data_IF_580685761347
#
_entry.id   IF_580685761347
#
_cell.length_a   1.000
_cell.length_b   1.000
_cell.length_c   1.000
_cell.angle_alpha   90.00
_cell.angle_beta   90.00
_cell.angle_gamma   90.00
#
_symmetry.space_group_name_H-M   'P 1'
#
loop_
_entity.id
_entity.type
_entity.pdbx_description
1 polymer ?
#
# COMPACT_ATOMS: atom_id res chain seq x y z
N UNK A 1 -9.42 -11.39 7.60
CA UNK A 1 -9.75 -10.02 8.77
C UNK A 1 -10.75 -9.19 8.09
N UNK A 2 -11.15 -8.94 6.90
CA UNK A 2 -11.99 -8.08 6.64
C UNK A 2 -13.63 -8.69 6.58
N UNK A 3 -13.62 -9.73 6.11
CA UNK A 3 -15.03 -10.36 6.13
C UNK A 3 -15.21 -11.03 7.64
N UNK A 4 -14.05 -11.20 8.53
CA UNK A 4 -14.89 -11.52 10.36
C UNK A 4 -15.46 -10.25 10.47
N UNK A 5 -14.72 -9.00 10.50
CA UNK A 5 -15.01 -7.92 11.06
C UNK A 5 -16.30 -7.54 10.31
N UNK A 6 -16.29 -7.76 9.51
CA UNK A 6 -17.92 -7.41 8.60
C UNK A 6 -19.03 -8.34 9.13
N UNK A 7 -18.70 -9.81 9.36
CA UNK A 7 -19.64 -10.32 9.65
C UNK A 7 -20.24 -10.04 11.55
N UNK A 8 -19.12 -10.04 12.50
CA UNK A 8 -19.36 -9.43 13.51
C UNK A 8 -20.24 -8.16 13.51
N UNK A 9 -20.19 -7.05 12.61
CA UNK A 9 -21.13 -5.92 12.08
C UNK A 9 -22.12 -6.70 12.01
N UNK A 10 -22.03 -7.29 10.97
CA UNK A 10 -23.81 -7.53 10.66
C UNK A 10 -24.55 -8.76 11.75
N UNK A 11 -23.90 -9.38 12.35
CA UNK A 11 -24.53 -10.39 13.67
C UNK A 11 -25.06 -9.46 14.48
N UNK A 12 -24.12 -8.68 14.81
CA UNK A 12 -24.94 -7.84 15.63
C UNK A 12 -25.65 -6.86 15.81
N UNK A 13 -26.07 -6.22 14.41
CA UNK A 13 -27.04 -5.71 13.79
C UNK A 13 -28.26 -6.76 13.56
N UNK A 14 -28.05 -8.17 13.07
CA UNK A 14 -29.08 -8.46 13.23
C UNK A 14 -29.53 -9.29 14.23
N UNK A 15 -28.81 -9.10 15.57
CA UNK A 15 -29.28 -9.69 16.90
C UNK A 15 -30.37 -8.31 17.17
N UNK A 16 -29.58 -7.02 17.17
CA UNK A 16 -30.25 -5.71 17.57
C UNK A 16 -31.83 -5.93 16.61
N UNK A 17 -31.72 -5.88 15.33
CA UNK A 17 -32.94 -6.16 14.77
C UNK A 17 -34.07 -7.22 15.63
N UNK A 18 -33.57 -8.19 16.00
CA UNK A 18 -34.22 -9.69 16.53
C UNK A 18 -34.45 -8.95 18.01
N UNK A 19 -33.75 -8.32 19.32
CA UNK A 19 -34.20 -7.69 20.29
C UNK A 19 -35.21 -6.66 19.88
N UNK A 20 -35.14 -5.50 18.97
CA UNK A 20 -36.37 -4.69 18.71
C UNK A 20 -37.64 -5.58 18.71
N UNK A 21 -38.14 -6.16 17.59
CA UNK A 21 -39.18 -6.93 16.86
C UNK A 21 -39.21 -7.84 18.49
N UNK A 22 -38.66 -8.55 19.55
CA UNK A 22 -39.04 -9.19 20.80
C UNK A 22 -39.37 -7.36 21.68
N UNK A 23 -38.87 -6.54 21.76
CA UNK A 23 -39.39 -5.64 22.25
C UNK A 23 -40.72 -5.08 22.51
N UNK A 24 -41.22 -4.61 20.90
CA UNK A 24 -42.17 -4.22 20.37
C UNK A 24 -43.15 -5.41 20.58
N UNK A 25 -42.95 -6.17 20.54
CA UNK A 25 -44.12 -7.88 20.76
C UNK A 25 -44.38 -7.64 22.27
N UNK A 26 -43.53 -7.88 23.12
CA UNK A 26 -43.52 -7.64 24.76
C UNK A 26 -44.60 -6.04 25.19
N UNK A 27 -43.74 -5.12 24.44
CA UNK A 27 -45.08 -4.14 24.95
C UNK A 27 -46.33 -3.77 24.20
N UNK A 28 -46.52 -4.59 22.97
CA UNK A 28 -47.95 -4.67 22.91
C UNK A 28 -48.67 -5.79 23.70
N UNK A 29 -48.16 -6.62 23.94
CA UNK A 29 -49.10 -7.50 25.49
C UNK A 29 -49.31 -6.76 26.68
N UNK A 30 -48.14 -6.25 27.31
CA UNK A 30 -48.28 -5.28 28.70
C UNK A 30 -49.42 -4.11 28.10
N UNK A 31 -49.52 -3.82 27.13
CA UNK A 31 -50.82 -2.74 26.72
C UNK A 31 -52.14 -3.21 26.67
N UNK A 32 -51.93 -4.15 25.95
CA UNK A 32 -53.35 -5.37 26.05
C UNK A 32 -53.49 -6.11 27.57
N UNK A 33 -52.27 -6.24 28.17
CA UNK A 33 -53.05 -7.23 29.59
C UNK A 33 -53.36 -5.66 30.24
N UNK A 34 -52.69 -4.70 30.53
CA UNK A 34 -53.13 -3.11 30.99
C UNK A 34 -54.62 -2.97 30.35
N UNK A 35 -55.38 -3.13 28.99
CA UNK A 35 -56.73 -2.69 29.19
C UNK A 35 -57.29 -3.84 29.50
N UNK A 36 -57.18 -5.11 29.76
CA UNK A 36 -58.18 -6.43 30.11
C UNK A 36 -57.97 -5.79 31.91
N UNK A 37 -56.85 -5.70 32.28
CA UNK A 37 -56.70 -5.20 33.75
C UNK A 37 -57.97 -4.15 34.17
N UNK A 38 -57.58 -2.70 33.67
CA UNK A 38 -58.82 -1.78 33.83
C UNK A 38 -60.65 -2.58 33.53
N UNK A 39 -60.35 -3.10 32.60
CA UNK A 39 -62.16 -3.44 32.30
C UNK A 39 -62.12 -4.21 33.52
N UNK A 40 -61.90 -5.26 34.10
CA UNK A 40 -61.67 -5.92 35.21
C UNK A 40 -62.15 -5.31 36.27
N UNK A 41 -61.29 -4.18 36.79
CA UNK A 41 -61.57 -3.11 37.48
C UNK A 41 -62.62 -2.41 37.39
N UNK A 42 -62.89 -1.99 36.34
CA UNK A 42 -64.32 -1.60 36.21
C UNK A 42 -66.11 -2.80 36.64
N UNK A 43 -65.31 -3.72 36.39
CA UNK A 43 -66.28 -5.24 36.56
C UNK A 43 -66.08 -4.62 38.29
N UNK A 44 -65.64 -4.85 38.62
CA UNK A 44 -65.16 -5.05 40.32
C UNK A 44 -65.85 -3.63 40.74
N UNK A 45 -65.75 -2.45 40.39
CA UNK A 45 -65.83 -1.45 40.86
C UNK A 45 -67.98 -1.28 40.72
N UNK A 46 -67.84 -1.82 39.56
CA UNK A 46 -69.38 -2.05 39.48
C UNK A 46 -70.25 -3.16 40.24
N UNK A 47 -69.29 -4.17 40.59
CA UNK A 47 -69.81 -5.33 41.60
C UNK A 47 -69.82 -4.36 43.26
N UNK A 48 -69.04 -4.02 43.45
CA UNK A 48 -69.13 -3.59 44.94
C UNK A 48 -70.05 -2.42 45.52
N UNK A 49 -70.49 -1.31 44.05
CA UNK A 49 -71.45 -0.61 44.38
C UNK A 49 -72.88 -1.16 44.02
N UNK A 50 -73.05 -2.46 42.89
CA UNK A 50 -73.71 -3.42 43.55
C UNK A 50 -74.46 -3.46 44.79
N UNK A 51 -73.23 -4.54 45.58
CA UNK A 51 -73.27 -4.92 46.58
C UNK A 51 -74.07 -3.91 48.05
N UNK A 52 -73.19 -2.88 48.09
CA UNK A 52 -73.70 -1.73 48.85
C UNK A 52 -75.02 -0.98 48.46
N UNK A 53 -75.73 -0.99 47.06
CA UNK A 53 -77.20 -0.63 46.59
C UNK A 53 -78.09 -1.76 47.78
N UNK A 54 -77.46 -3.14 48.03
CA UNK A 54 -78.27 -3.90 48.88
C UNK A 54 -78.37 -4.05 49.88
N UNK A 55 -77.37 -3.00 50.91
CA UNK A 55 -76.87 -3.03 52.02
C UNK A 55 -76.20 -3.79 52.65
N UNK A 56 -75.31 -4.52 51.49
CA UNK A 56 -74.53 -5.79 51.85
C UNK A 56 -73.20 -5.09 51.90
N UNK A 57 -72.39 -5.22 52.75
CA UNK A 57 -70.54 -5.25 52.98
C UNK A 57 -70.50 -6.06 51.58
N UNK A 58 -69.57 -5.46 50.49
CA UNK A 58 -68.79 -6.01 49.49
C UNK A 58 -67.68 -7.17 49.95
N UNK A 59 -67.44 -7.14 51.15
CA UNK A 59 -66.72 -8.44 51.38
C UNK A 59 -67.20 -9.99 51.57
N UNK A 60 -69.07 -9.42 51.96
CA UNK A 60 -69.49 -10.28 52.51
C UNK A 60 -70.23 -10.80 50.79
N UNK A 61 -70.10 -10.31 49.77
CA UNK A 61 -71.08 -10.49 48.62
C UNK A 61 -70.12 -11.57 47.83
N UNK A 62 -70.81 -12.80 47.24
CA UNK A 62 -70.28 -13.74 46.13
C UNK A 62 -69.95 -12.94 45.23
N UNK A 63 -70.76 -11.98 44.77
CA UNK A 63 -70.14 -11.31 43.81
C UNK A 63 -69.33 -10.47 43.46
N UNK A 64 -69.32 -9.71 44.22
CA UNK A 64 -68.29 -9.18 44.48
C UNK A 64 -66.34 -9.69 45.18
N UNK A 65 -66.61 -10.50 45.75
CA UNK A 65 -65.68 -11.82 45.93
C UNK A 65 -64.75 -12.56 44.75
N UNK A 66 -65.70 -12.43 43.66
CA UNK A 66 -65.47 -13.00 42.14
C UNK A 66 -64.77 -11.88 41.38
N UNK A 67 -65.39 -11.14 41.48
CA UNK A 67 -64.81 -9.80 40.80
C UNK A 67 -63.86 -9.39 40.97
N UNK A 68 -63.00 -9.52 42.47
CA UNK A 68 -62.05 -9.38 43.22
C UNK A 68 -61.09 -10.22 42.44
N UNK A 69 -61.18 -11.78 42.74
CA UNK A 69 -60.46 -12.25 42.41
C UNK A 69 -59.88 -12.92 41.06
N UNK A 70 -61.04 -12.03 40.01
CA UNK A 70 -60.62 -12.06 38.19
C UNK A 70 -59.70 -10.45 38.55
N UNK A 71 -60.50 -9.57 39.08
CA UNK A 71 -59.46 -8.20 39.09
C UNK A 71 -57.82 -8.51 39.65
N UNK A 72 -57.85 -9.35 40.59
CA UNK A 72 -56.24 -9.68 41.56
C UNK A 72 -55.54 -10.24 40.33
N UNK A 73 -56.20 -11.81 39.64
CA UNK A 73 -55.38 -12.49 38.27
C UNK A 73 -54.81 -11.56 37.08
N UNK A 74 -55.84 -10.63 37.05
CA UNK A 74 -55.73 -9.50 35.80
C UNK A 74 -54.08 -8.74 36.26
N UNK A 75 -54.30 -7.95 37.25
CA UNK A 75 -53.64 -6.94 37.81
C UNK A 75 -52.27 -7.99 37.92
N UNK A 76 -52.21 -9.63 38.53
CA UNK A 76 -50.40 -10.40 38.66
C UNK A 76 -50.24 -10.53 37.18
N UNK A 77 -51.45 -10.79 36.24
CA UNK A 77 -50.96 -11.24 34.45
C UNK A 77 -49.96 -9.31 34.48
N UNK A 78 -50.72 -8.47 34.39
CA UNK A 78 -49.90 -7.22 33.90
C UNK A 78 -49.01 -6.27 34.70
N UNK A 79 -48.53 -6.95 35.87
CA UNK A 79 -47.38 -6.77 36.68
C UNK A 79 -46.69 -7.41 36.00
N UNK A 80 -46.75 -8.92 35.84
CA UNK A 80 -46.20 -10.22 35.30
C UNK A 80 -45.21 -9.36 33.46
N UNK A 81 -46.37 -8.79 32.63
CA UNK A 81 -46.20 -8.42 31.62
C UNK A 81 -45.23 -7.47 31.39
N UNK A 82 -45.61 -6.56 32.48
CA UNK A 82 -44.50 -5.26 32.67
C UNK A 82 -43.16 -5.63 33.11
N UNK A 83 -42.91 -6.78 33.54
CA UNK A 83 -42.04 -6.93 33.94
C UNK A 83 -41.13 -7.65 32.57
N UNK A 84 -41.92 -8.63 32.20
CA UNK A 84 -41.32 -8.83 30.95
C UNK A 84 -41.07 -7.93 29.71
N UNK A 85 -41.57 -7.47 30.10
CA UNK A 85 -41.36 -6.11 28.86
C UNK A 85 -39.85 -4.63 29.04
N UNK A 86 -40.01 -4.87 30.44
CA UNK A 86 -38.59 -4.22 31.21
C UNK A 86 -37.40 -4.68 30.81
N UNK A 87 -37.61 -6.20 31.47
CA UNK A 87 -36.49 -7.37 30.88
C UNK A 87 -35.91 -7.29 29.31
N UNK A 88 -37.35 -7.62 28.26
CA UNK A 88 -36.59 -6.97 26.97
C UNK A 88 -36.32 -6.23 26.40
N UNK A 89 -36.95 -4.83 26.89
CA UNK A 89 -36.06 -3.19 26.89
C UNK A 89 -35.06 -3.46 26.98
N UNK A 90 -34.60 -3.52 28.48
CA UNK A 90 -32.89 -3.74 28.58
C UNK A 90 -32.15 -4.47 27.95
N UNK A 91 -32.59 -5.51 27.43
CA UNK A 91 -31.57 -6.34 26.99
C UNK A 91 -31.44 -5.83 25.04
N UNK A 92 -32.10 -5.04 24.72
CA UNK A 92 -32.61 -4.18 23.57
C UNK A 92 -31.99 -3.02 23.34
N UNK A 93 -32.02 -2.36 24.95
CA UNK A 93 -30.64 -0.93 24.99
C UNK A 93 -29.51 -1.02 24.90
N UNK A 94 -29.21 -2.27 25.89
CA UNK A 94 -27.35 -2.96 25.95
C UNK A 94 -26.95 -3.70 24.55
N UNK A 95 -27.99 -4.24 23.41
CA UNK A 95 -27.27 -4.71 22.13
C UNK A 95 -27.32 -3.26 21.42
N UNK A 96 -28.36 -2.05 21.64
CA UNK A 96 -28.29 -1.09 20.71
C UNK A 96 -26.73 -0.52 21.29
N UNK A 97 -26.50 -0.51 22.37
CA UNK A 97 -25.22 0.04 22.32
C UNK A 97 -23.98 -0.45 22.60
N UNK A 98 -23.90 -2.18 22.21
CA UNK A 98 -22.92 -2.68 21.33
C UNK A 98 -23.19 -2.77 20.34
N UNK A 99 -24.35 -2.54 19.68
CA UNK A 99 -24.19 -2.10 18.19
C UNK A 99 -23.63 -1.34 17.72
N UNK A 100 -23.74 -0.10 18.18
CA UNK A 100 -23.60 1.30 17.94
C UNK A 100 -22.18 0.79 18.10
N UNK A 101 -21.41 0.34 19.44
CA UNK A 101 -20.15 0.68 19.73
C UNK A 101 -19.31 0.14 18.52
N UNK A 102 -19.50 -1.51 17.92
CA UNK A 102 -19.46 -2.13 16.70
C UNK A 102 -19.17 -1.86 15.73
N UNK A 103 -20.55 -1.04 15.01
CA UNK A 103 -20.16 -0.25 13.92
C UNK A 103 -19.09 0.87 14.35
N UNK A 104 -18.94 1.46 14.96
CA UNK A 104 -17.89 2.58 15.21
C UNK A 104 -16.42 2.33 15.45
N UNK A 105 -16.29 1.03 15.81
CA UNK A 105 -15.16 0.58 15.73
C UNK A 105 -14.89 -0.12 14.95
N UNK A 106 -15.68 -0.56 13.65
CA UNK A 106 -15.15 -1.14 12.55
C UNK A 106 -14.52 -0.09 11.93
N UNK A 107 -15.76 1.10 11.57
CA UNK A 107 -14.94 1.92 10.83
C UNK A 107 -14.15 3.39 10.99
N UNK A 108 -13.59 3.44 12.31
CA UNK A 108 -12.89 3.94 12.97
C UNK A 108 -11.44 3.62 12.99
N UNK A 109 -11.06 2.20 13.49
CA UNK A 109 -10.36 1.63 14.03
C UNK A 109 -10.17 0.51 12.50
N UNK A 110 -10.95 -0.78 12.84
CA UNK A 110 -10.54 -1.85 11.99
C UNK A 110 -10.50 -1.77 10.46
N UNK A 111 -11.61 -1.08 9.95
CA UNK A 111 -11.17 -0.91 8.50
C UNK A 111 -9.81 -0.41 8.01
N UNK A 112 -9.59 0.94 8.48
CA UNK A 112 -8.22 1.90 8.55
C UNK A 112 -7.00 0.72 8.99
N UNK A 113 -6.64 -0.18 10.02
CA UNK A 113 -5.64 -0.89 10.10
C UNK A 113 -5.82 -2.27 9.29
N UNK A 114 -6.68 -2.60 8.77
CA UNK A 114 -6.56 -3.90 7.78
C UNK A 114 -5.97 -3.12 6.31
N UNK A 115 -6.62 -1.60 6.09
CA UNK A 115 -6.14 -1.10 4.82
C UNK A 115 -4.44 -0.80 4.80
N UNK A 116 -4.15 -0.40 6.33
CA UNK A 116 -2.49 -0.47 6.86
C UNK A 116 -2.02 -1.53 6.24
N UNK A 117 -2.21 -2.39 6.99
CA UNK A 117 -1.78 -3.70 6.97
C UNK A 117 -1.45 -4.43 5.71
N UNK A 118 -2.59 -3.93 4.15
CA UNK A 118 -2.34 -4.35 3.00
C UNK A 118 -1.45 -3.27 2.29
N UNK A 119 -0.91 -2.54 3.09
CA UNK A 119 0.41 -1.90 2.58
C UNK A 119 1.79 -1.88 3.00
N UNK A 120 1.67 -2.85 4.32
CA UNK A 120 2.71 -2.61 4.75
C UNK A 120 3.64 -3.47 4.13
N UNK A 121 4.53 -3.14 4.42
CA UNK A 121 5.95 -2.94 3.40
C UNK A 121 6.00 -2.89 1.90
N UNK A 122 5.23 -3.05 1.31
CA UNK A 122 5.05 -2.73 0.19
C UNK A 122 6.03 -1.42 -0.72
N UNK A 123 5.75 0.05 0.15
CA UNK A 123 6.73 1.01 -0.07
C UNK A 123 7.54 0.74 0.28
N UNK A 124 8.41 0.38 1.32
CA UNK A 124 9.92 0.02 1.50
C UNK A 124 10.74 -1.26 0.63
N UNK A 125 9.64 -1.84 0.16
CA UNK A 125 10.22 -3.07 -1.11
C UNK A 125 10.49 -2.13 -2.19
N UNK A 126 9.51 -1.55 -2.59
CA UNK A 126 9.06 -0.90 -3.81
C UNK A 126 10.75 0.43 -3.84
N UNK A 127 10.97 0.70 -2.67
CA UNK A 127 11.93 1.91 -2.50
C UNK A 127 12.95 1.37 -2.59
N UNK A 128 13.25 -0.12 -2.40
CA UNK A 128 14.03 -0.76 -2.18
C UNK A 128 15.16 -1.35 -3.56
N UNK A 129 13.80 -1.78 -4.58
CA UNK A 129 13.74 -2.27 -5.88
C UNK A 129 14.34 -1.03 -6.62
N UNK A 130 13.50 0.34 -6.49
CA UNK A 130 13.68 1.34 -7.42
C UNK A 130 15.47 2.11 -6.80
N UNK A 131 15.72 1.95 -5.85
CA UNK A 131 16.96 2.52 -5.48
C UNK A 131 18.16 1.41 -5.77
N UNK A 132 17.87 -0.19 -5.73
CA UNK A 132 18.71 -1.04 -6.68
C UNK A 132 19.00 -0.85 -7.75
N UNK A 133 17.45 -0.30 -8.72
CA UNK A 133 17.53 -0.43 -10.55
C UNK A 133 18.19 1.59 -10.54
N UNK A 134 18.14 1.96 -10.02
CA UNK A 134 18.76 3.60 -9.72
C UNK A 134 20.79 3.15 -10.25
N UNK A 135 21.01 2.32 -8.94
CA UNK A 135 22.53 2.57 -8.79
C UNK A 135 22.83 1.66 -9.58
N UNK A 136 22.30 0.59 -10.45
CA UNK A 136 22.91 -0.20 -11.48
C UNK A 136 22.71 1.10 -12.69
N UNK A 137 21.66 2.15 -13.24
CA UNK A 137 22.25 2.93 -13.91
C UNK A 137 23.20 3.61 -13.76
N UNK A 138 23.46 4.15 -12.28
CA UNK A 138 24.28 4.96 -11.91
C UNK A 138 25.87 4.13 -12.76
N UNK A 139 26.19 3.09 -12.04
CA UNK A 139 27.26 1.85 -12.37
C UNK A 139 27.49 2.06 -13.95
N UNK A 140 26.59 1.81 -14.95
CA UNK A 140 26.66 1.56 -16.48
C UNK A 140 27.29 2.84 -16.90
N UNK A 141 26.16 3.87 -16.20
CA UNK A 141 26.88 5.32 -17.05
C UNK A 141 28.72 5.56 -16.50
N UNK A 142 29.01 5.10 -15.24
CA UNK A 142 30.31 5.53 -15.58
C UNK A 142 31.17 4.70 -15.90
N UNK A 143 30.54 3.22 -15.89
CA UNK A 143 31.39 2.34 -16.92
C UNK A 143 31.60 2.63 -18.36
N UNK A 144 30.35 3.69 -19.21
CA UNK A 144 30.46 3.84 -19.95
C UNK A 144 31.29 5.54 -20.20
N UNK A 145 31.32 5.99 -18.88
CA UNK A 145 32.22 7.60 -19.16
C UNK A 145 33.33 7.10 -19.06
N UNK A 146 34.11 5.84 -18.63
CA UNK A 146 35.57 5.20 -18.71
C UNK A 146 35.94 5.01 -19.58
N UNK A 147 35.09 3.93 -20.66
CA UNK A 147 35.03 3.57 -21.88
C UNK A 147 35.40 4.73 -22.17
N UNK A 148 34.49 6.03 -22.64
CA UNK A 148 34.53 7.36 -23.30
C UNK A 148 36.31 8.16 -23.24
N UNK A 149 36.65 7.89 -21.98
CA UNK A 149 38.17 8.59 -21.74
C UNK A 149 38.79 7.64 -22.22
N UNK A 150 38.83 6.52 -22.32
CA UNK A 150 39.89 5.46 -22.92
C UNK A 150 40.12 5.54 -23.98
N UNK A 151 39.03 5.71 -24.74
CA UNK A 151 39.10 6.16 -26.37
C UNK A 151 39.97 7.66 -26.32
N UNK A 152 39.19 8.60 -25.77
CA UNK A 152 39.63 9.88 -25.81
C UNK A 152 41.52 9.81 -25.92
N UNK A 153 41.55 9.01 -24.99
CA UNK A 153 43.29 9.09 -24.13
C UNK A 153 44.24 8.27 -25.39
N UNK A 154 43.66 7.01 -25.92
CA UNK A 154 44.29 6.10 -27.25
C UNK A 154 44.08 7.19 -28.44
N UNK A 155 43.17 7.83 -28.55
CA UNK A 155 42.81 8.83 -29.94
C UNK A 155 44.51 10.11 -30.09
N UNK A 156 44.81 10.49 -28.64
CA UNK A 156 45.11 11.87 -28.83
C UNK A 156 46.50 11.49 -28.32
N UNK A 157 46.65 9.97 -27.94
CA UNK A 157 48.40 9.27 -28.12
C UNK A 157 48.80 9.06 -29.49
N UNK A 158 47.87 8.97 -30.47
CA UNK A 158 48.46 8.45 -32.01
C UNK A 158 49.08 9.84 -32.44
N UNK A 159 50.44 9.06 -32.20
CA UNK A 159 51.65 9.95 -33.17
C UNK A 159 52.72 9.14 -34.26
N UNK A 160 52.26 9.33 -35.22
CA UNK A 160 52.57 8.88 -36.21
C UNK A 160 53.87 9.24 -35.98
N UNK A 161 54.59 9.89 -35.88
CA UNK A 161 55.89 10.97 -35.82
C UNK A 161 57.05 9.45 -34.69
N UNK A 162 56.54 9.70 -34.00
CA UNK A 162 56.85 8.11 -32.85
C UNK A 162 56.58 7.02 -33.20
N UNK A 163 55.53 6.84 -33.67
CA UNK A 163 55.73 5.49 -34.54
C UNK A 163 56.68 4.95 -35.80
N UNK A 164 57.05 6.42 -36.66
CA UNK A 164 57.66 6.29 -37.70
C UNK A 164 58.78 6.26 -37.04
N UNK A 165 59.74 6.59 -35.68
CA UNK A 165 60.69 6.49 -35.14
C UNK A 165 61.22 5.27 -34.33
N UNK A 166 60.40 4.74 -34.00
CA UNK A 166 60.60 3.60 -33.28
C UNK A 166 60.26 2.22 -35.15
N UNK A 167 60.04 2.44 -36.04
CA UNK A 167 59.82 1.48 -36.88
C UNK A 167 61.56 1.96 -37.69
N UNK A 168 61.54 2.83 -37.64
CA UNK A 168 63.47 3.00 -38.76
C UNK A 168 64.48 2.45 -37.43
N UNK A 169 64.09 2.60 -35.68
CA UNK A 169 64.89 1.75 -34.95
C UNK A 169 64.72 0.30 -34.99
N UNK A 170 63.91 -0.37 -35.28
CA UNK A 170 63.52 -1.82 -34.94
C UNK A 170 63.76 -2.15 -36.30
N UNK A 171 63.57 -1.50 -37.37
CA UNK A 171 64.73 -2.44 -38.56
C UNK A 171 65.94 -1.55 -39.00
N UNK A 172 66.46 -0.68 -38.25
CA UNK A 172 68.10 -0.22 -38.86
C UNK A 172 68.93 -0.89 -39.48
N UNK A 173 69.24 -2.19 -39.64
CA UNK A 173 70.11 -2.77 -40.82
C UNK A 173 69.28 -2.56 -41.76
N UNK A 174 68.11 -2.20 -42.20
CA UNK A 174 67.71 -2.32 -43.46
C UNK A 174 68.15 -0.93 -44.12
N UNK A 175 67.44 0.15 -43.06
CA UNK A 175 67.16 1.89 -43.34
C UNK A 175 68.41 2.05 -42.84
N UNK A 176 69.58 1.89 -42.31
CA UNK A 176 70.61 2.59 -42.28
C UNK A 176 71.76 2.86 -43.47
N UNK A 177 72.21 4.02 -43.65
CA UNK A 177 72.47 4.27 -44.77
C UNK A 177 73.75 3.95 -44.89
N UNK A 178 74.28 3.37 -47.02
CA UNK A 178 75.11 2.83 -47.08
C UNK A 178 76.31 3.49 -46.87
N UNK A 179 77.41 3.02 -46.73
CA UNK A 179 78.75 4.12 -46.41
C UNK A 179 78.76 4.60 -48.18
N UNK A 180 79.95 5.88 -47.95
CA UNK A 180 79.83 6.22 -48.92
C UNK A 180 80.60 5.44 -50.37
N UNK A 181 80.08 5.53 -51.30
CA UNK A 181 81.15 5.31 -52.42
C UNK A 181 82.36 5.56 -52.43
N UNK A 182 83.70 4.79 -52.45
CA UNK A 182 85.13 5.49 -52.53
C UNK A 182 85.39 5.36 -54.15
N UNK A 183 85.99 5.86 -54.55
CA UNK A 183 86.95 5.75 -55.83
C UNK A 183 87.61 4.61 -55.62
N UNK A 184 87.41 3.51 -56.86
CA UNK A 184 88.10 1.99 -56.97
C UNK A 184 89.55 2.68 -58.53
N UNK A 185 90.28 2.84 -58.18
CA UNK A 185 91.34 3.16 -59.18
C UNK A 185 91.30 1.94 -60.06
N UNK A 186 91.47 2.20 -61.37
CA UNK A 186 91.75 1.08 -62.24
C UNK A 186 93.31 0.99 -62.80
N UNK A 187 93.80 -0.17 -62.61
CA UNK A 187 95.00 -0.30 -63.02
C UNK A 187 96.11 0.74 -62.32
N UNK A 188 96.67 1.73 -62.55
CA UNK A 188 97.61 2.45 -62.31
C UNK A 188 96.85 4.20 -61.69
N UNK A 189 95.92 3.60 -62.19
CA UNK A 189 95.27 5.02 -61.76
C UNK A 189 95.35 5.38 -60.50
N UNK A 190 95.90 7.05 -60.47
CA UNK A 190 96.16 7.64 -58.75
C UNK A 190 95.26 8.72 -58.54
N UNK A 191 94.62 8.99 -59.58
CA UNK A 191 93.80 10.22 -59.79
C UNK A 191 92.05 10.44 -59.30
N UNK A 192 91.82 11.03 -58.22
CA UNK A 192 90.42 10.47 -57.89
C UNK A 192 90.13 12.01 -57.48
N UNK A 193 90.80 13.21 -58.41
CA UNK A 193 90.48 14.48 -58.21
C UNK A 193 89.72 14.99 -60.00
N UNK A 194 88.76 15.72 -60.30
CA UNK A 194 88.04 16.44 -61.29
C UNK A 194 89.37 17.17 -61.84
N UNK A 195 89.47 17.01 -62.96
CA UNK A 195 90.98 17.70 -64.04
C UNK A 195 90.24 18.56 -65.09
N UNK A 196 90.04 19.85 -64.38
CA UNK A 196 89.23 20.58 -65.82
C UNK A 196 90.41 21.58 -66.83
N UNK A 197 90.56 20.67 -68.12
CA UNK A 197 91.49 21.09 -68.84
C UNK A 197 90.47 22.15 -69.49
N UNK A 198 90.82 24.28 -69.06
CA UNK A 198 90.62 24.89 -70.71
C UNK A 198 91.46 25.17 -71.68
N UNK A 199 91.17 24.16 -72.78
CA UNK A 199 91.84 24.29 -73.79
C UNK A 199 91.64 25.64 -74.72
N UNK A 200 93.11 26.08 -74.94
CA UNK A 200 93.18 27.77 -74.97
C UNK A 200 93.60 27.69 -76.36
N UNK A 201 93.24 27.38 -77.31
CA UNK A 201 93.33 27.71 -78.51
C UNK A 201 94.53 28.48 -79.14
N UNK A 202 95.85 28.38 -78.73
CA UNK A 202 96.24 29.32 -80.05
C UNK A 202 96.25 29.05 -81.11
N UNK A 203 95.61 29.49 -82.13
CA UNK A 203 96.50 29.37 -83.92
C UNK A 203 97.70 30.01 -83.84
N UNK A 204 98.69 29.49 -84.32
CA UNK A 204 100.04 29.99 -85.35
C UNK A 204 99.66 29.77 -86.37
N UNK A 205 99.26 31.05 -87.02
CA UNK A 205 99.50 30.95 -88.90
C UNK A 205 101.15 31.80 -89.31
N UNK A 206 101.84 31.32 -89.17
CA UNK A 206 102.83 31.52 -90.25
C UNK A 206 102.76 32.30 -91.41
N UNK A 207 102.76 33.52 -91.43
CA UNK A 207 103.21 34.37 -92.76
C UNK A 207 103.18 35.96 -92.31
#
# INVERSE_FOLDING_TARGET
MMSSCQDRVLANTTKLQADQREYAHRQAAALEADRIRRRAEDKLLAANQKARSKGKDPDNSQRSMRAQNEFDLKQANYINANLSTTRARNEYLIQLAATNHSVQRYFTQEAPDIVECLFCGFHNSLARSAMMHLSCEETLKSCHGSIVEMLNRNITALDLRQDKACFFKRNEQVYTRPGYFKFMPSKEDIVSVYFIYIVVSINFACN
#
